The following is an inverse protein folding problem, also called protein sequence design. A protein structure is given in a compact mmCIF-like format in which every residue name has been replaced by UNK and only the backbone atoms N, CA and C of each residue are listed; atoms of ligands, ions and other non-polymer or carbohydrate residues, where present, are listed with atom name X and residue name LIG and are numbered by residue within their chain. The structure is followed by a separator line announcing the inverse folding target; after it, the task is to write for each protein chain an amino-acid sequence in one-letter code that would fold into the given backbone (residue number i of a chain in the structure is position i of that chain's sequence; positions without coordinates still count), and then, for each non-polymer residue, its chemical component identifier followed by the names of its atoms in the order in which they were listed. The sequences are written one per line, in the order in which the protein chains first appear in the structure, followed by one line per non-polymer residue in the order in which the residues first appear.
data_IF_987951748890
#
_entry.id   IF_987951748890
#
_cell.length_a   1.000
_cell.length_b   1.000
_cell.length_c   1.000
_cell.angle_alpha   90.00
_cell.angle_beta   90.00
_cell.angle_gamma   90.00
#
_symmetry.space_group_name_H-M   'P 1'
#
loop_
_entity.id
_entity.type
_entity.pdbx_description
1 polymer ?
#
# COMPACT_ATOMS: atom_id res chain seq x y z
N UNK A 1 -12.64 20.25 4.53
CA UNK A 1 -11.11 20.38 4.97
C UNK A 1 -10.87 20.75 6.56
N UNK A 2 -10.40 19.22 6.57
CA UNK A 2 -9.97 18.68 7.52
C UNK A 2 -8.52 19.19 8.21
N UNK A 3 -7.84 19.57 7.60
CA UNK A 3 -6.55 20.48 8.14
C UNK A 3 -6.36 21.67 8.43
N UNK A 4 -7.07 21.99 9.55
CA UNK A 4 -6.95 23.51 9.95
C UNK A 4 -5.30 23.74 10.40
N UNK A 5 -4.33 24.36 10.00
CA UNK A 5 -3.20 24.56 10.68
C UNK A 5 -2.82 24.22 12.18
N UNK A 6 -4.44 24.42 12.64
CA UNK A 6 -4.20 24.06 13.81
C UNK A 6 -3.37 22.84 14.38
N UNK A 7 -2.07 22.73 14.96
CA UNK A 7 -1.58 21.42 15.36
C UNK A 7 -1.02 20.65 14.57
N UNK A 8 -0.34 21.39 13.57
CA UNK A 8 0.52 20.74 12.35
C UNK A 8 1.39 21.51 13.18
N UNK A 9 2.71 21.12 12.89
CA UNK A 9 4.44 20.83 13.29
C UNK A 9 4.77 21.79 12.07
N UNK A 10 5.90 22.49 12.15
CA UNK A 10 6.76 23.33 10.78
C UNK A 10 6.96 22.65 9.66
N UNK A 11 7.61 21.21 10.07
CA UNK A 11 7.78 20.04 9.11
C UNK A 11 6.79 19.61 8.50
N UNK A 12 5.65 19.49 9.37
CA UNK A 12 3.99 18.92 8.62
C UNK A 12 3.58 19.69 7.77
N UNK A 13 3.64 20.87 8.17
CA UNK A 13 3.11 22.47 6.98
C UNK A 13 3.97 22.08 5.56
N UNK A 14 5.12 22.40 6.23
CA UNK A 14 6.59 22.23 4.56
C UNK A 14 5.87 20.83 3.96
N UNK A 15 6.10 19.46 4.35
CA UNK A 15 5.28 18.40 3.37
C UNK A 15 4.10 18.92 3.13
N UNK A 16 2.83 19.24 3.46
CA UNK A 16 1.70 19.17 3.34
C UNK A 16 1.92 20.55 1.82
N UNK A 17 2.64 21.85 2.01
CA UNK A 17 2.94 22.78 0.94
C UNK A 17 3.64 21.76 -0.14
N UNK A 18 4.55 21.23 0.15
CA UNK A 18 5.41 20.89 -0.93
C UNK A 18 4.43 19.55 -1.86
N UNK A 19 3.09 18.64 -1.22
CA UNK A 19 2.41 18.18 -1.66
C UNK A 19 1.52 19.20 -2.74
N UNK A 20 0.93 20.06 -1.79
CA UNK A 20 -0.01 20.67 -2.88
C UNK A 20 0.56 21.38 -3.64
N UNK A 21 1.83 21.75 -3.91
CA UNK A 21 2.23 22.26 -5.13
C UNK A 21 2.21 20.83 -6.08
N UNK A 22 3.11 19.76 -5.74
CA UNK A 22 2.99 18.92 -6.59
C UNK A 22 1.29 18.24 -7.01
N UNK A 23 0.66 18.32 -6.10
CA UNK A 23 -0.62 18.37 -6.92
C UNK A 23 -1.05 19.28 -8.19
N UNK A 24 -0.74 20.78 -7.82
CA UNK A 24 -1.08 21.79 -8.68
C UNK A 24 -0.52 21.45 -9.97
N UNK A 25 0.96 21.40 -9.57
CA UNK A 25 1.97 21.47 -10.70
C UNK A 25 1.45 20.31 -11.62
N UNK A 26 1.50 18.90 -11.06
CA UNK A 26 1.73 17.93 -11.47
C UNK A 26 0.79 16.80 -11.81
N UNK A 27 0.01 16.57 -11.08
CA UNK A 27 -0.99 15.78 -11.00
C UNK A 27 -2.74 16.25 -10.94
N UNK A 28 -2.57 17.19 -11.05
CA UNK A 28 -4.25 18.07 -11.23
C UNK A 28 -3.99 18.31 -13.12
N UNK A 29 -2.94 19.05 -13.55
CA UNK A 29 -2.96 18.81 -15.15
C UNK A 29 -2.81 17.71 -15.85
N UNK A 30 -1.85 16.87 -15.07
CA UNK A 30 -1.81 15.15 -16.25
C UNK A 30 -3.52 14.38 -16.15
N UNK A 31 -4.25 14.65 -14.72
CA UNK A 31 -5.53 13.81 -14.82
C UNK A 31 -6.38 14.66 -16.12
N UNK A 32 -6.08 16.08 -15.66
CA UNK A 32 -6.87 16.79 -16.66
C UNK A 32 -6.93 16.55 -18.25
N UNK A 33 -5.61 16.48 -18.67
CA UNK A 33 -4.86 15.86 -19.64
C UNK A 33 -5.14 14.50 -20.53
N UNK A 34 -5.04 13.75 -19.25
CA UNK A 34 -5.10 12.21 -18.95
C UNK A 34 -6.51 11.57 -19.21
N UNK A 35 -7.88 12.19 -19.01
CA UNK A 35 -8.67 11.46 -17.74
C UNK A 35 -9.24 10.62 -18.97
N UNK A 36 -9.14 10.29 -19.65
CA UNK A 36 -9.45 9.05 -20.83
C UNK A 36 -8.69 7.77 -20.54
N UNK A 37 -7.16 8.49 -20.20
CA UNK A 37 -6.23 7.06 -19.75
C UNK A 37 -6.85 5.61 -19.70
N UNK A 38 -7.48 5.65 -18.55
CA UNK A 38 -8.17 4.53 -17.62
C UNK A 38 -9.01 3.45 -18.58
N UNK A 39 -9.85 4.56 -19.67
CA UNK A 39 -10.82 3.96 -20.49
C UNK A 39 -10.08 3.49 -21.85
N UNK A 40 -8.94 4.11 -22.38
CA UNK A 40 -8.54 3.84 -23.41
C UNK A 40 -7.33 3.21 -23.96
N UNK A 41 -6.54 2.93 -22.55
CA UNK A 41 -4.90 2.62 -22.69
C UNK A 41 -5.87 0.33 -22.33
N UNK A 42 -4.27 -0.17 -22.87
CA UNK A 42 -4.24 -1.18 -22.44
C UNK A 42 -4.09 -1.23 -20.77
N UNK A 43 -4.45 -1.99 -19.65
CA UNK A 43 -4.27 -1.87 -18.29
C UNK A 43 -3.02 -2.03 -18.34
N UNK A 44 -1.87 -2.03 -19.05
CA UNK A 44 -0.42 -2.49 -18.72
C UNK A 44 0.19 -0.88 -18.70
N UNK A 45 -0.63 -0.44 -19.26
CA UNK A 45 0.06 1.39 -19.59
C UNK A 45 -0.60 2.03 -18.90
N UNK A 46 -1.88 2.19 -17.95
CA UNK A 46 -2.56 2.48 -17.53
C UNK A 46 -1.56 3.29 -16.22
N UNK A 47 -0.93 2.78 -15.78
CA UNK A 47 0.22 2.99 -14.35
C UNK A 47 0.87 4.61 -15.21
N UNK A 48 0.76 5.65 -14.36
CA UNK A 48 1.26 6.94 -14.45
C UNK A 48 2.24 7.36 -13.87
N UNK A 49 3.38 6.94 -14.10
CA UNK A 49 4.64 6.16 -13.81
C UNK A 49 5.69 8.04 -13.70
N UNK A 50 5.24 8.56 -14.72
CA UNK A 50 5.86 10.14 -14.98
C UNK A 50 5.61 10.66 -13.41
N UNK A 51 4.23 10.56 -13.20
CA UNK A 51 3.28 10.94 -11.33
C UNK A 51 4.19 10.58 -10.46
N UNK A 52 4.10 9.19 -10.30
CA UNK A 52 5.08 7.95 -9.81
C UNK A 52 6.69 8.65 -9.09
N UNK A 53 7.22 8.70 -10.30
CA UNK A 53 8.80 9.54 -10.40
C UNK A 53 8.80 10.43 -10.06
N UNK A 54 7.57 11.83 -9.99
CA UNK A 54 7.67 13.02 -9.85
C UNK A 54 7.55 13.18 -7.66
N UNK A 55 6.48 11.99 -7.56
CA UNK A 55 6.17 11.49 -6.28
C UNK A 55 7.28 11.25 -5.18
N UNK A 56 8.23 10.56 -5.71
CA UNK A 56 9.39 9.85 -5.69
C UNK A 56 10.54 10.86 -5.49
N UNK A 57 10.65 11.75 -6.10
CA UNK A 57 11.46 12.98 -5.89
C UNK A 57 11.46 13.29 -4.83
N UNK A 58 10.42 14.18 -4.51
CA UNK A 58 9.41 14.77 -3.50
C UNK A 58 9.89 13.93 -2.09
N UNK A 59 9.77 12.64 -2.31
CA UNK A 59 10.09 11.99 -1.11
C UNK A 59 8.61 11.54 -0.41
N UNK A 60 7.38 12.06 -0.88
CA UNK A 60 6.08 11.23 -0.90
C UNK A 60 5.64 10.03 -0.89
N UNK A 61 6.27 9.53 -1.43
CA UNK A 61 6.25 7.84 -2.16
C UNK A 61 6.68 6.99 -0.86
N UNK A 62 8.01 7.47 -0.55
CA UNK A 62 8.73 6.58 0.62
C UNK A 62 8.41 6.81 1.98
N UNK A 63 7.08 7.43 2.11
CA UNK A 63 6.32 7.50 3.72
C UNK A 63 6.31 6.13 4.38
N UNK A 64 6.60 5.99 5.31
CA UNK A 64 6.22 4.63 5.70
C UNK A 64 7.57 3.67 6.00
N UNK A 65 8.50 4.09 4.74
CA UNK A 65 9.73 2.97 4.59
C UNK A 65 10.94 3.40 6.09
N UNK A 66 11.64 2.72 6.05
CA UNK A 66 12.47 3.38 7.34
C UNK A 66 13.20 3.61 6.77
N UNK A 67 14.28 5.36 7.39
CA UNK A 67 15.22 6.05 6.79
C UNK A 67 16.66 5.48 6.82
N UNK A 68 16.81 4.18 7.34
CA UNK A 68 17.87 3.51 6.68
C UNK A 68 17.87 2.94 5.78
N UNK A 69 16.46 2.86 5.21
CA UNK A 69 16.39 2.06 3.60
C UNK A 69 16.52 3.09 2.72
N UNK A 70 16.52 4.13 2.56
CA UNK A 70 16.34 5.39 1.88
C UNK A 70 14.58 5.71 2.03
N UNK A 71 14.06 5.89 2.91
CA UNK A 71 12.33 6.05 3.00
C UNK A 71 12.89 7.72 3.92
N UNK A 72 11.30 8.52 3.55
CA UNK A 72 11.04 9.91 4.13
C UNK A 72 11.04 9.24 5.86
N UNK A 73 11.63 10.37 6.24
CA UNK A 73 11.62 9.96 7.73
C UNK A 73 10.27 11.01 8.21
N UNK A 74 9.74 10.60 9.30
CA UNK A 74 8.41 11.30 9.76
C UNK A 74 8.53 11.02 11.25
N UNK A 75 7.90 11.96 11.92
CA UNK A 75 7.79 11.77 13.66
C UNK A 75 6.88 10.68 13.57
N UNK A 76 7.29 9.16 14.18
CA UNK A 76 6.74 8.30 14.75
C UNK A 76 5.13 8.51 15.62
N UNK A 77 5.26 9.32 16.54
CA UNK A 77 4.00 10.34 17.15
C UNK A 77 2.93 11.00 16.37
N UNK A 78 3.08 11.19 15.10
CA UNK A 78 2.17 11.94 14.20
C UNK A 78 2.43 11.55 12.77
N UNK A 79 3.11 9.74 12.46
CA UNK A 79 3.16 9.82 11.45
C UNK A 79 1.46 9.13 10.72
N UNK A 80 0.41 9.16 11.71
CA UNK A 80 -0.57 8.64 11.04
C UNK A 80 -1.12 10.32 10.59
N UNK A 81 -1.13 10.92 11.63
CA UNK A 81 -2.01 12.66 11.02
C UNK A 81 -1.33 13.03 9.85
N UNK A 82 0.32 12.53 9.46
CA UNK A 82 0.82 13.25 8.88
C UNK A 82 0.47 12.30 7.19
N UNK A 83 0.37 11.06 7.39
CA UNK A 83 -0.17 10.46 6.63
C UNK A 83 -1.57 10.42 5.63
N UNK A 84 -2.40 10.84 6.77
CA UNK A 84 -3.92 11.24 6.62
C UNK A 84 -3.87 13.09 5.51
N UNK A 85 -3.07 13.62 6.20
CA UNK A 85 -3.03 15.10 5.51
C UNK A 85 -2.10 15.15 3.89
N UNK A 86 -1.26 14.12 3.85
CA UNK A 86 -0.85 14.14 2.56
C UNK A 86 -1.49 13.39 1.57
N UNK A 87 -2.46 12.72 2.12
CA UNK A 87 -3.71 11.63 1.79
C UNK A 87 -4.65 12.48 0.89
N UNK A 88 -5.38 13.74 2.04
CA UNK A 88 -6.20 14.50 1.73
C UNK A 88 -6.09 15.55 0.74
N UNK A 89 -4.33 15.73 0.76
CA UNK A 89 -3.83 16.79 -0.19
C UNK A 89 -4.01 16.13 -1.67
N UNK A 90 -2.96 14.78 -1.63
CA UNK A 90 -2.99 13.90 -2.87
C UNK A 90 -4.91 13.55 -3.54
N UNK A 91 -5.67 13.25 -2.55
CA UNK A 91 -6.87 13.14 -2.80
C UNK A 91 -7.84 14.51 -3.75
N UNK A 92 -7.27 15.47 -3.06
CA UNK A 92 -7.86 16.84 -3.97
C UNK A 92 -7.60 16.97 -5.63
N UNK A 93 -6.45 16.24 -6.02
CA UNK A 93 -5.95 16.09 -7.16
C UNK A 93 -6.49 14.76 -7.83
N UNK A 94 -6.33 13.83 -7.39
CA UNK A 94 -6.69 12.35 -7.94
C UNK A 94 -6.55 11.40 -6.25
N UNK A 95 -8.05 11.02 -6.75
CA UNK A 95 -8.26 9.52 -5.31
C UNK A 95 -7.89 8.35 -5.85
N UNK A 96 -7.52 8.07 -6.88
CA UNK A 96 -6.56 6.94 -7.83
C UNK A 96 -5.70 6.80 -7.06
N UNK A 97 -5.04 7.95 -7.18
CA UNK A 97 -3.36 8.26 -7.69
C UNK A 97 -3.28 8.11 -5.65
N UNK A 98 -3.65 9.00 -4.85
CA UNK A 98 -3.55 8.64 -3.77
C UNK A 98 -4.15 7.42 -2.80
N UNK A 99 -4.97 6.68 -3.30
CA UNK A 99 -5.12 5.04 -3.03
C UNK A 99 -3.83 4.17 -3.28
N UNK A 100 -2.97 4.64 -4.63
CA UNK A 100 -1.43 3.91 -4.83
C UNK A 100 -0.77 4.47 -4.38
N UNK A 101 -0.74 5.64 -3.66
CA UNK A 101 0.63 5.86 -2.36
C UNK A 101 0.49 5.75 -1.54
N UNK A 102 -1.08 5.30 -0.73
CA UNK A 102 -1.24 5.31 0.58
C UNK A 102 -0.98 3.51 0.66
N UNK A 103 -1.46 2.72 -0.64
CA UNK A 103 -0.79 1.46 -0.59
C UNK A 103 -0.17 1.05 -0.37
N UNK A 104 0.97 1.97 -0.64
CA UNK A 104 2.96 1.77 -0.51
C UNK A 104 3.37 1.94 1.28
N UNK A 105 2.79 3.19 2.18
CA UNK A 105 2.75 3.45 3.18
C UNK A 105 2.70 2.75 3.99
N UNK A 106 1.16 2.15 3.92
CA UNK A 106 -0.07 0.94 4.37
C UNK A 106 0.99 -0.12 4.58
N UNK A 107 1.47 -0.80 3.63
CA UNK A 107 1.97 -2.03 3.05
C UNK A 107 3.78 -1.92 4.19
N UNK A 108 4.52 -1.03 3.74
CA UNK A 108 5.77 -0.38 4.26
C UNK A 108 5.40 -0.24 5.79
N UNK A 109 4.62 -0.02 6.52
CA UNK A 109 4.95 0.38 7.74
C UNK A 109 4.29 -0.95 8.12
N UNK A 110 3.30 -1.93 7.66
CA UNK A 110 3.29 -3.39 8.09
C UNK A 110 4.35 -3.82 8.03
N UNK A 111 5.12 -4.00 6.80
CA UNK A 111 6.67 -4.84 7.07
C UNK A 111 7.30 -3.82 8.01
N UNK A 112 7.46 -2.88 8.33
CA UNK A 112 8.54 -2.02 9.34
C UNK A 112 8.25 -3.00 10.64
N UNK A 113 6.69 -3.33 11.25
CA UNK A 113 6.21 -3.60 12.20
C UNK A 113 6.56 -5.07 12.47
N UNK A 114 6.00 -6.19 11.39
CA UNK A 114 6.24 -6.92 11.83
C UNK A 114 6.55 -7.85 10.94
N UNK A 115 7.64 -7.87 10.08
CA UNK A 115 8.14 -8.67 9.11
C UNK A 115 9.58 -8.93 9.91
N UNK A 116 10.41 -9.89 9.59
CA UNK A 116 11.65 -10.19 10.57
C UNK A 116 13.05 -9.47 9.26
N UNK A 117 13.34 -8.97 10.24
CA UNK A 117 14.52 -8.15 9.50
C UNK A 117 15.19 -8.73 8.47
N UNK A 118 15.59 -10.06 8.52
CA UNK A 118 16.01 -9.95 6.66
C UNK A 118 14.97 -10.04 5.62
N UNK A 119 13.78 -9.56 5.84
CA UNK A 119 12.34 -9.46 4.82
C UNK A 119 12.73 -8.17 4.70
N UNK A 120 12.96 -6.94 5.90
CA UNK A 120 13.00 -6.17 5.64
C UNK A 120 14.19 -5.22 4.84
N UNK A 121 15.16 -5.92 5.16
CA UNK A 121 16.58 -5.37 4.69
C UNK A 121 16.52 -6.46 2.85
N UNK A 122 15.97 -7.33 2.87
CA UNK A 122 15.41 -7.99 1.04
C UNK A 122 14.35 -6.97 0.37
N UNK A 123 13.75 -6.23 0.98
CA UNK A 123 12.87 -5.88 0.33
C UNK A 123 12.66 -3.97 0.12
N UNK A 124 13.10 -3.76 1.47
CA UNK A 124 12.92 -2.00 1.53
C UNK A 124 13.91 -1.28 0.32
N UNK A 125 15.17 -1.83 0.41
CA UNK A 125 16.39 -1.22 -0.45
C UNK A 125 15.42 -1.34 -2.18
N UNK A 126 14.56 -2.01 -2.49
CA UNK A 126 13.86 -2.37 -3.65
C UNK A 126 12.74 -1.50 -3.68
N UNK A 127 11.98 -1.78 -2.76
CA UNK A 127 10.98 0.08 -2.56
C UNK A 127 11.32 1.38 -2.43
N UNK A 128 12.27 1.59 -2.37
CA UNK A 128 12.87 2.72 -1.76
C UNK A 128 13.19 3.52 -3.30
N UNK A 129 14.18 2.55 -3.90
CA UNK A 129 15.11 2.89 -5.25
C UNK A 129 14.07 2.97 -6.51
N UNK A 130 13.22 2.29 -6.27
CA UNK A 130 12.53 1.77 -8.14
C UNK A 130 10.76 3.01 -7.90
N UNK A 131 10.99 3.73 -8.67
CA UNK A 131 9.57 4.48 -8.00
C UNK A 131 8.21 4.05 -8.84
N UNK A 132 8.43 2.89 -9.38
CA UNK A 132 7.25 2.42 -10.22
C UNK A 132 7.60 0.84 -9.18
N UNK A 133 8.21 0.62 -8.04
CA UNK A 133 7.83 -0.21 -7.05
C UNK A 133 5.97 0.14 -6.32
N UNK A 134 5.01 -0.57 -6.43
CA UNK A 134 4.21 -0.50 -6.19
C UNK A 134 4.16 -1.80 -5.06
N UNK A 135 3.45 -1.45 -4.35
CA UNK A 135 2.68 -2.73 -2.68
C UNK A 135 1.40 -2.96 -3.38
N UNK A 136 0.98 -4.31 -2.96
CA UNK A 136 -0.36 -4.46 -3.05
C UNK A 136 -0.89 -5.38 -1.35
N UNK A 137 -2.11 -5.32 -0.89
CA UNK A 137 -2.70 -5.54 0.20
C UNK A 137 -3.65 -6.39 0.06
N UNK A 138 -3.81 -7.83 -0.44
CA UNK A 138 -4.38 -8.43 -0.71
C UNK A 138 -5.17 -9.38 1.08
N UNK A 139 -6.42 -8.52 1.10
CA UNK A 139 -7.01 -8.95 2.32
C UNK A 139 -8.36 -9.57 1.52
N UNK A 140 -9.19 -8.50 1.29
CA UNK A 140 -10.89 -8.44 0.03
C UNK A 140 -10.70 -10.11 -0.24
N UNK A 141 -11.76 -10.73 0.12
CA UNK A 141 -12.05 -12.05 -0.70
C UNK A 141 -13.62 -11.75 -1.09
N UNK A 142 -14.36 -12.96 -2.06
CA UNK A 142 -15.70 -12.62 -2.60
C UNK A 142 -16.51 -12.80 -1.74
N UNK A 143 -16.26 -13.81 -1.11
CA UNK A 143 -16.95 -14.28 0.29
C UNK A 143 -16.81 -13.65 1.92
N UNK A 144 -15.92 -12.39 1.62
CA UNK A 144 -15.08 -11.69 2.97
C UNK A 144 -15.66 -10.71 3.03
N UNK A 145 -16.35 -9.63 3.85
CA UNK A 145 -16.29 -8.35 4.50
C UNK A 145 -15.55 -7.68 5.51
N UNK A 146 -16.45 -7.45 6.46
CA UNK A 146 -15.60 -6.94 7.59
C UNK A 146 -15.75 -7.53 8.99
N UNK A 147 -16.65 -9.08 8.54
CA UNK A 147 -16.36 -9.81 9.08
C UNK A 147 -15.30 -10.18 9.86
N UNK A 148 -14.11 -10.07 9.15
CA UNK A 148 -12.72 -10.36 9.62
C UNK A 148 -11.92 -9.08 10.50
N UNK A 149 -12.84 -8.41 11.00
CA UNK A 149 -12.38 -7.23 11.92
C UNK A 149 -13.37 -7.39 12.50
N UNK A 150 -13.59 -8.50 13.41
CA UNK A 150 -14.90 -8.60 14.60
C UNK A 150 -13.49 -8.89 15.98
N UNK A 151 -14.27 -8.29 16.98
CA UNK A 151 -13.27 -8.28 18.00
C UNK A 151 -12.94 -9.67 18.90
N UNK A 152 -12.88 -10.80 18.55
CA UNK A 152 -13.26 -12.19 18.68
C UNK A 152 -13.10 -13.06 17.60
N UNK A 153 -12.69 -13.74 17.60
CA UNK A 153 -12.55 -15.37 16.98
C UNK A 153 -13.73 -15.64 17.02
N UNK A 154 -14.13 -15.90 15.59
CA UNK A 154 -15.34 -17.24 14.85
C UNK A 154 -14.48 -18.09 14.32
N UNK A 155 -15.25 -19.58 14.50
CA UNK A 155 -14.59 -20.11 13.24
C UNK A 155 -14.61 -20.38 12.22
N UNK A 156 -16.00 -19.71 12.15
CA UNK A 156 -16.51 -19.85 10.37
C UNK A 156 -15.80 -18.27 9.80
N UNK A 157 -15.56 -17.61 10.78
CA UNK A 157 -14.94 -16.18 10.03
C UNK A 157 -13.49 -16.57 9.73
N UNK A 158 -13.08 -17.18 8.65
CA UNK A 158 -11.99 -16.93 8.29
C UNK A 158 -11.48 -16.62 6.80
N UNK A 159 -10.49 -16.81 6.48
CA UNK A 159 -10.02 -16.29 5.13
C UNK A 159 -10.25 -17.64 3.98
N UNK A 160 -10.98 -17.49 2.82
CA UNK A 160 -11.30 -18.93 1.89
C UNK A 160 -10.08 -19.22 1.11
N UNK A 161 -9.10 -17.77 0.85
CA UNK A 161 -7.74 -18.22 0.14
C UNK A 161 -6.77 -19.05 1.53
N UNK A 162 -7.00 -20.04 0.92
CA UNK A 162 -5.55 -21.30 2.19
C UNK A 162 -4.45 -21.20 1.49
N UNK A 163 -3.27 -21.41 2.53
CA UNK A 163 -1.85 -21.83 2.40
C UNK A 163 -1.21 -23.33 2.67
N UNK A 164 -0.69 -24.26 1.97
CA UNK A 164 -0.92 -25.64 2.75
C UNK A 164 0.80 -25.31 2.58
N UNK A 165 1.57 -26.06 3.56
CA UNK A 165 2.94 -26.45 3.57
C UNK A 165 3.37 -27.47 2.81
N UNK A 166 3.78 -27.64 2.13
CA UNK A 166 4.05 -28.82 0.78
C UNK A 166 5.92 -29.21 0.71
N UNK A 167 6.12 -29.58 1.54
CA UNK A 167 7.25 -29.95 2.04
C UNK A 167 8.47 -28.47 2.34
N UNK A 168 8.88 -27.92 1.61
CA UNK A 168 9.91 -26.75 2.12
C UNK A 168 8.70 -25.54 1.64
N UNK A 169 7.54 -25.78 0.94
CA UNK A 169 7.10 -24.60 -0.12
C UNK A 169 5.65 -24.19 0.77
N UNK A 170 5.15 -23.24 0.53
CA UNK A 170 3.74 -22.84 1.01
C UNK A 170 3.13 -22.69 -0.46
N UNK A 171 2.16 -23.52 -0.97
CA UNK A 171 1.39 -23.24 -1.62
C UNK A 171 -0.02 -22.58 -1.55
N UNK A 172 -0.12 -21.45 -1.88
CA UNK A 172 -1.79 -20.67 -1.41
C UNK A 172 -2.38 -20.72 -3.26
N UNK A 173 -3.33 -20.93 -2.22
CA UNK A 173 -4.71 -21.37 -3.45
C UNK A 173 -5.92 -20.46 -2.54
N UNK A 174 -6.40 -19.54 -3.98
CA UNK A 174 -7.93 -19.05 -3.26
C UNK A 174 -8.01 -17.55 -4.45
N UNK A 175 -8.75 -16.99 -4.20
CA UNK A 175 -9.02 -15.58 -4.74
C UNK A 175 -9.25 -14.32 -3.77
N UNK A 176 -8.66 -13.37 -4.05
CA UNK A 176 -8.46 -12.09 -3.84
C UNK A 176 -9.29 -10.82 -4.79
N UNK A 177 -10.12 -10.09 -4.26
CA UNK A 177 -10.45 -9.08 -5.28
C UNK A 177 -10.97 -7.78 -4.60
N UNK A 178 -11.16 -6.61 -5.64
CA UNK A 178 -10.56 -5.44 -5.42
C UNK A 178 -9.54 -4.91 -4.48
N UNK A 179 -8.39 -5.27 -5.21
CA UNK A 179 -7.53 -5.21 -4.70
C UNK A 179 -6.35 -3.86 -4.81
N UNK A 180 -6.08 -2.72 -4.11
CA UNK A 180 -5.28 -1.17 -4.68
C UNK A 180 -4.40 -1.98 -5.12
N UNK A 181 -3.68 -1.55 -6.45
CA UNK A 181 -2.39 -1.90 -7.03
C UNK A 181 -2.66 -3.37 -7.50
N UNK A 182 -3.25 -4.33 -7.89
CA UNK A 182 -3.19 -5.43 -7.45
C UNK A 182 -2.86 -6.00 -8.79
N UNK A 183 -2.95 -5.27 -9.95
CA UNK A 183 -2.76 -4.99 -11.39
C UNK A 183 -0.87 -4.93 -11.61
N UNK A 184 -0.43 -3.68 -10.84
CA UNK A 184 0.53 -3.24 -10.78
C UNK A 184 1.83 -3.32 -9.91
N UNK A 185 0.97 -3.68 -8.87
CA UNK A 185 1.94 -4.04 -7.74
C UNK A 185 3.42 -5.57 -8.13
N UNK A 186 4.98 -4.90 -7.56
CA UNK A 186 5.99 -6.02 -7.68
C UNK A 186 5.91 -7.07 -6.53
N UNK A 187 5.57 -6.53 -5.66
CA UNK A 187 5.14 -7.52 -4.06
C UNK A 187 4.01 -7.16 -3.60
N UNK A 188 2.93 -8.23 -3.33
CA UNK A 188 1.43 -8.69 -2.58
C UNK A 188 1.93 -8.83 -1.26
N UNK A 189 1.32 -8.99 -0.07
CA UNK A 189 1.10 -8.76 1.00
C UNK A 189 0.02 -10.21 0.94
N UNK A 190 -0.47 -11.09 0.88
CA UNK A 190 -1.34 -11.98 0.66
C UNK A 190 -1.66 -12.78 1.92
N UNK A 191 -3.06 -12.83 2.95
CA UNK A 191 -3.07 -12.79 3.73
C UNK A 191 -4.15 -14.45 3.42
N UNK A 192 -3.57 -15.64 4.02
CA UNK A 192 -4.46 -16.51 3.89
C UNK A 192 -4.32 -18.01 4.73
N UNK A 193 -5.38 -18.56 5.07
CA UNK A 193 -6.04 -19.17 6.43
C UNK A 193 -4.90 -21.07 6.17
N UNK A 194 -3.77 -21.06 7.53
CA UNK A 194 -2.95 -21.68 7.36
C UNK A 194 -3.90 -22.56 8.56
N UNK A 195 -4.73 -22.30 9.24
CA UNK A 195 -5.12 -23.27 10.37
C UNK A 195 -6.52 -22.92 10.37
N UNK A 196 -7.54 -24.18 9.68
CA UNK A 196 -8.96 -23.79 9.62
C UNK A 196 -9.65 -24.14 10.83
N UNK A 197 -10.54 -23.54 10.46
CA UNK A 197 -11.61 -23.46 12.40
C UNK A 197 -10.78 -22.83 12.83
N UNK A 198 -9.98 -22.34 13.36
CA UNK A 198 -9.11 -21.60 14.17
C UNK A 198 -9.49 -19.91 14.30
N UNK A 199 -10.50 -19.71 13.45
CA UNK A 199 -11.31 -17.90 13.50
C UNK A 199 -10.07 -17.30 12.51
N UNK A 200 -10.22 -15.87 12.60
CA UNK A 200 -9.24 -14.98 11.52
C UNK A 200 -7.89 -14.49 12.05
N UNK A 201 -8.08 -14.31 13.06
CA UNK A 201 -6.93 -14.23 14.07
C UNK A 201 -5.74 -15.05 14.29
N UNK A 202 -6.10 -16.58 15.03
CA UNK A 202 -5.40 -17.32 15.01
C UNK A 202 -4.97 -18.31 13.88
N UNK A 203 -5.90 -18.52 13.13
CA UNK A 203 -6.29 -19.23 11.66
C UNK A 203 -5.16 -18.38 10.59
N UNK A 204 -4.94 -16.79 10.60
CA UNK A 204 -4.35 -16.38 9.39
C UNK A 204 -3.19 -16.09 9.64
N UNK A 205 -2.57 -16.05 8.08
CA UNK A 205 -1.06 -15.92 7.89
C UNK A 205 -0.54 -15.07 6.87
N UNK A 206 -0.27 -13.97 7.23
CA UNK A 206 0.40 -13.19 5.99
C UNK A 206 1.87 -13.61 5.15
N UNK A 207 1.76 -13.83 3.70
CA UNK A 207 2.64 -14.01 2.54
C UNK A 207 3.20 -12.90 2.01
N UNK A 208 4.37 -12.51 1.91
CA UNK A 208 5.13 -11.60 0.95
C UNK A 208 5.23 -12.64 -0.27
N UNK A 209 4.28 -12.18 -1.41
CA UNK A 209 4.78 -12.90 -2.63
C UNK A 209 4.92 -11.86 -3.76
N UNK A 210 6.08 -12.18 -4.67
CA UNK A 210 7.06 -11.80 -5.16
C UNK A 210 5.78 -11.67 -6.49
N UNK A 211 5.43 -10.30 -7.69
CA UNK A 211 4.82 -10.60 -8.71
C UNK A 211 5.25 -11.81 -9.30
N UNK A 212 6.71 -12.42 -9.93
CA UNK A 212 6.79 -13.48 -10.81
C UNK A 212 7.15 -14.65 -10.01
N UNK A 213 6.43 -14.87 -8.90
CA UNK A 213 5.94 -16.05 -8.34
C UNK A 213 5.06 -16.70 -8.89
N UNK A 214 5.57 -18.14 -9.39
CA UNK A 214 4.90 -19.19 -10.39
C UNK A 214 3.92 -19.62 -9.84
N UNK A 215 2.32 -19.56 -10.59
CA UNK A 215 1.07 -20.07 -10.62
C UNK A 215 0.24 -19.53 -10.29
#
# INVERSE_FOLDING_TARGET
MLTSDRGLSEEQRMMRDTCRAFVNDFVTPFIRNNWQREWSMDPKDRLPREILEQAHKIGIRTLGVPEEFGGTPVDPKTEVQTFAMISEEISRGDAGLSDKLVQIWKVSVLLRNIAPRHLQELWFPRIAQDPSFLLSHCLTEPRGASDRWLPYDVPEAMMHTKAELKGDKWVINGRKQFISNGYDAKLYVVYATTKPGAGMTKGTSSFLVPRDTPG
#
